data_IF_356917964247
#
_entry.id   IF_356917964247
#
_cell.length_a   1.000
_cell.length_b   1.000
_cell.length_c   1.000
_cell.angle_alpha   90.00
_cell.angle_beta   90.00
_cell.angle_gamma   90.00
#
_symmetry.space_group_name_H-M   'P 1'
#
loop_
_entity.id
_entity.type
_entity.pdbx_description
1 polymer ?
#
# COMPACT_ATOMS: atom_id res chain seq x y z
N UNK A 1 8.57 -7.03 -38.83
CA UNK A 1 9.59 -8.07 -38.00
C UNK A 1 10.55 -7.36 -37.02
N UNK A 2 9.85 -7.04 -35.94
CA UNK A 2 10.99 -6.75 -34.82
C UNK A 2 10.30 -7.39 -33.60
N UNK A 3 11.26 -8.00 -32.60
CA UNK A 3 10.48 -8.52 -31.69
C UNK A 3 10.00 -7.92 -30.59
N UNK A 4 8.73 -8.08 -30.62
CA UNK A 4 8.39 -8.50 -28.90
C UNK A 4 9.41 -8.12 -27.40
N UNK A 5 9.78 -7.11 -26.87
CA UNK A 5 10.35 -7.72 -25.52
C UNK A 5 9.34 -7.82 -24.89
N UNK A 6 9.02 -9.14 -23.91
CA UNK A 6 8.38 -9.30 -22.92
C UNK A 6 8.89 -8.54 -21.36
N UNK A 7 7.92 -7.96 -20.89
CA UNK A 7 7.98 -7.87 -19.36
C UNK A 7 8.61 -8.89 -18.84
N UNK A 8 10.05 -8.53 -18.18
CA UNK A 8 10.80 -9.16 -16.86
C UNK A 8 9.19 -9.25 -15.47
N UNK A 9 8.51 -9.88 -15.27
CA UNK A 9 7.42 -10.26 -13.99
C UNK A 9 8.88 -11.03 -13.11
N UNK A 10 9.35 -9.56 -12.41
CA UNK A 10 10.37 -9.56 -10.84
C UNK A 10 9.29 -9.90 -9.92
N UNK A 11 8.18 -11.17 -9.71
CA UNK A 11 7.72 -11.39 -8.61
C UNK A 11 8.44 -12.07 -7.74
N UNK A 12 9.79 -11.86 -6.80
CA UNK A 12 10.15 -12.10 -6.30
C UNK A 12 11.24 -11.62 -5.67
N UNK A 13 10.83 -10.85 -4.53
CA UNK A 13 11.82 -10.33 -3.68
C UNK A 13 11.21 -10.30 -2.00
N UNK A 14 9.43 -10.03 -2.13
CA UNK A 14 8.49 -10.56 -0.60
C UNK A 14 8.56 -11.44 0.12
N UNK A 15 8.46 -12.16 -0.82
CA UNK A 15 8.46 -13.68 0.14
C UNK A 15 10.00 -14.32 1.20
N UNK A 16 11.35 -13.53 0.84
CA UNK A 16 12.16 -14.65 2.19
C UNK A 16 12.69 -13.98 3.07
N UNK A 17 12.22 -12.77 3.21
CA UNK A 17 11.76 -12.26 4.88
C UNK A 17 10.73 -12.57 5.91
N UNK A 18 9.37 -12.92 5.07
CA UNK A 18 8.22 -13.39 5.70
C UNK A 18 8.75 -15.08 6.44
N UNK A 19 9.34 -15.65 5.55
CA UNK A 19 9.89 -16.97 5.80
C UNK A 19 10.96 -17.22 7.21
N UNK A 20 11.95 -16.28 6.76
CA UNK A 20 12.84 -15.91 8.18
C UNK A 20 12.16 -15.11 9.45
N UNK A 21 10.98 -15.11 9.55
CA UNK A 21 10.20 -14.32 10.90
C UNK A 21 8.87 -15.59 11.04
N UNK A 22 9.12 -16.43 10.32
CA UNK A 22 7.52 -17.58 10.08
C UNK A 22 8.38 -18.64 10.98
N UNK A 23 9.55 -18.61 10.39
CA UNK A 23 10.87 -19.78 11.44
C UNK A 23 11.36 -19.73 12.44
N UNK A 24 11.20 -17.99 12.63
CA UNK A 24 11.43 -17.62 14.27
C UNK A 24 10.67 -17.16 15.19
N UNK A 25 9.51 -17.01 15.11
CA UNK A 25 8.34 -16.72 15.45
C UNK A 25 7.63 -18.67 16.20
N UNK A 26 7.47 -19.21 14.79
CA UNK A 26 7.21 -20.66 15.17
C UNK A 26 8.16 -21.22 16.12
N UNK A 27 8.87 -21.01 16.65
CA UNK A 27 10.04 -21.13 17.71
C UNK A 27 10.04 -20.69 18.93
N UNK A 28 9.26 -19.37 19.22
CA UNK A 28 8.85 -18.96 20.35
C UNK A 28 7.70 -19.40 21.09
N UNK A 29 6.79 -19.84 20.19
CA UNK A 29 5.35 -20.42 20.77
C UNK A 29 5.69 -22.08 20.81
N UNK A 30 5.98 -22.54 22.12
CA UNK A 30 5.56 -23.99 22.21
C UNK A 30 6.61 -25.05 23.11
N UNK A 31 6.66 -24.36 24.12
CA UNK A 31 8.33 -25.92 25.02
C UNK A 31 7.25 -27.17 24.69
N UNK A 32 8.08 -27.63 24.96
CA UNK A 32 8.11 -29.28 24.43
C UNK A 32 7.34 -30.32 23.16
N UNK A 33 7.16 -31.03 22.84
CA UNK A 33 8.18 -31.96 22.54
C UNK A 33 8.59 -32.32 21.35
N UNK A 34 9.55 -33.29 21.33
CA UNK A 34 9.97 -34.15 20.17
C UNK A 34 11.54 -34.40 19.42
N UNK A 35 11.99 -35.21 19.82
CA UNK A 35 13.40 -35.40 19.28
C UNK A 35 13.00 -35.83 17.60
N UNK A 36 13.25 -35.13 16.74
CA UNK A 36 13.55 -34.97 15.53
C UNK A 36 15.46 -34.94 14.92
N UNK A 37 14.92 -36.36 14.43
CA UNK A 37 16.83 -37.10 14.25
C UNK A 37 17.66 -35.82 13.21
N UNK A 38 18.70 -35.05 13.87
CA UNK A 38 19.68 -35.06 13.00
C UNK A 38 20.96 -35.54 13.21
N UNK A 39 20.25 -36.91 12.17
CA UNK A 39 21.06 -37.97 11.72
C UNK A 39 21.62 -37.45 9.60
N UNK A 40 20.77 -36.75 9.23
CA UNK A 40 21.34 -36.04 7.93
C UNK A 40 21.71 -34.76 7.29
N UNK A 41 22.69 -34.19 8.34
CA UNK A 41 23.60 -33.29 7.52
C UNK A 41 25.11 -34.20 7.41
N UNK A 42 25.47 -33.89 6.81
CA UNK A 42 27.14 -34.53 6.23
C UNK A 42 27.96 -33.72 6.86
N UNK A 43 28.80 -33.54 8.03
CA UNK A 43 29.72 -32.80 8.24
C UNK A 43 29.92 -32.21 10.09
N UNK A 44 28.96 -33.33 10.47
CA UNK A 44 28.77 -33.65 12.25
C UNK A 44 30.20 -34.87 12.25
N UNK A 45 30.96 -35.41 11.32
CA UNK A 45 31.30 -36.77 12.12
C UNK A 45 32.21 -36.26 13.09
N UNK A 46 32.92 -34.65 13.71
CA UNK A 46 33.71 -34.29 14.61
C UNK A 46 33.38 -34.86 15.93
N UNK A 47 31.56 -35.00 16.09
CA UNK A 47 30.94 -34.49 17.42
C UNK A 47 30.90 -35.62 17.89
N UNK A 48 30.58 -36.72 17.18
CA UNK A 48 30.50 -38.33 17.73
C UNK A 48 31.56 -38.80 19.03
N UNK A 49 32.92 -38.40 18.39
CA UNK A 49 33.86 -38.92 19.04
C UNK A 49 34.29 -37.91 20.32
N UNK A 50 33.81 -36.64 20.78
CA UNK A 50 33.67 -36.17 21.47
C UNK A 50 32.96 -36.89 22.81
N UNK A 51 31.80 -37.41 22.37
CA UNK A 51 31.15 -38.04 23.05
C UNK A 51 31.04 -39.25 23.74
N UNK A 52 31.83 -40.49 23.02
CA UNK A 52 32.41 -41.45 23.29
C UNK A 52 33.42 -41.44 24.46
N UNK A 53 34.54 -40.50 24.00
CA UNK A 53 35.51 -40.37 24.76
C UNK A 53 35.48 -40.10 26.11
N UNK A 54 34.98 -39.28 26.18
CA UNK A 54 33.96 -38.10 27.18
C UNK A 54 33.09 -39.47 28.48
N UNK A 55 33.14 -40.10 28.01
CA UNK A 55 32.26 -41.29 28.72
C UNK A 55 33.03 -42.33 28.75
N UNK A 56 33.98 -42.85 28.40
CA UNK A 56 35.10 -43.47 29.04
C UNK A 56 35.90 -43.15 30.01
N UNK A 57 35.90 -41.57 29.88
CA UNK A 57 37.09 -41.01 30.96
C UNK A 57 36.03 -40.44 32.21
N UNK A 58 34.35 -40.51 31.93
CA UNK A 58 33.89 -40.80 33.38
C UNK A 58 33.63 -42.03 33.77
N UNK A 59 33.85 -43.47 33.12
CA UNK A 59 33.82 -44.72 33.53
C UNK A 59 35.12 -45.37 33.94
N UNK A 60 36.20 -44.36 33.48
CA UNK A 60 37.64 -44.68 34.46
C UNK A 60 37.87 -43.95 35.30
N UNK A 61 36.84 -43.17 36.02
CA UNK A 61 36.94 -42.21 37.21
C UNK A 61 38.36 -41.42 37.17
N UNK A 62 38.53 -40.84 36.60
CA UNK A 62 39.70 -39.47 36.91
C UNK A 62 38.89 -38.65 37.13
N UNK A 63 38.83 -38.29 38.81
CA UNK A 63 38.47 -37.41 39.02
C UNK A 63 38.48 -35.62 38.44
N UNK A 64 37.81 -35.14 38.83
CA UNK A 64 37.66 -33.55 37.64
C UNK A 64 37.86 -32.79 38.83
N UNK A 65 39.84 -32.69 38.85
CA UNK A 65 40.46 -31.45 39.19
C UNK A 65 41.06 -31.06 38.09
N UNK A 66 41.15 -30.10 37.28
CA UNK A 66 41.49 -29.27 36.13
C UNK A 66 41.64 -29.52 35.66
N UNK A 67 40.27 -29.23 34.69
CA UNK A 67 40.37 -29.01 33.02
C UNK A 67 40.45 -27.27 33.10
N UNK A 68 41.89 -26.75 32.91
CA UNK A 68 42.15 -26.05 31.84
C UNK A 68 40.95 -25.95 30.84
N UNK A 69 39.87 -24.77 30.47
CA UNK A 69 39.32 -24.82 29.39
C UNK A 69 40.17 -23.83 28.16
N UNK A 70 41.17 -24.84 28.31
CA UNK A 70 41.73 -24.47 26.52
C UNK A 70 41.38 -25.43 25.65
N UNK A 71 40.61 -26.19 25.14
CA UNK A 71 40.58 -26.93 24.49
C UNK A 71 39.46 -26.49 23.34
N UNK A 72 39.86 -25.48 22.45
CA UNK A 72 39.59 -25.71 21.26
C UNK A 72 38.51 -24.39 20.65
N UNK A 73 38.25 -23.42 20.96
CA UNK A 73 37.38 -22.51 20.61
C UNK A 73 38.45 -22.07 19.78
N UNK A 74 37.78 -21.59 18.26
CA UNK A 74 37.94 -20.92 17.36
C UNK A 74 38.50 -19.55 18.51
N UNK A 75 39.94 -19.01 17.54
CA UNK A 75 40.89 -17.60 18.14
C UNK A 75 39.12 -16.33 18.29
N UNK A 76 39.74 -15.62 19.02
CA UNK A 76 38.81 -14.64 18.65
C UNK A 76 39.15 -13.71 17.68
N UNK A 77 37.90 -14.01 16.39
CA UNK A 77 38.02 -13.03 15.29
C UNK A 77 38.31 -11.73 15.27
N UNK A 78 39.17 -11.14 15.26
CA UNK A 78 39.69 -9.87 15.69
C UNK A 78 38.83 -8.68 15.70
N UNK A 79 38.35 -8.69 17.40
CA UNK A 79 37.85 -6.78 17.35
C UNK A 79 36.55 -6.22 16.89
N UNK A 80 35.92 -7.19 16.22
CA UNK A 80 34.37 -6.12 16.07
C UNK A 80 33.52 -6.92 16.25
N UNK A 81 32.45 -7.34 16.92
CA UNK A 81 31.45 -7.75 17.14
C UNK A 81 30.46 -7.90 16.08
N UNK A 82 30.11 -9.20 15.68
CA UNK A 82 29.25 -9.77 14.77
C UNK A 82 27.94 -8.73 14.23
N UNK A 83 27.11 -8.60 15.53
CA UNK A 83 26.06 -7.07 15.68
C UNK A 83 26.16 -6.02 15.00
N UNK A 84 27.63 -5.73 15.83
CA UNK A 84 27.98 -4.18 14.77
C UNK A 84 28.36 -4.20 13.03
N UNK A 85 28.78 -5.07 13.14
CA UNK A 85 29.13 -4.97 11.62
C UNK A 85 27.39 -5.66 10.67
N UNK A 86 26.65 -6.53 11.35
CA UNK A 86 25.44 -6.28 10.87
C UNK A 86 24.84 -5.26 10.86
N UNK A 87 24.57 -4.32 11.53
CA UNK A 87 23.89 -3.29 11.48
C UNK A 87 24.61 -2.41 10.90
N UNK A 88 25.83 -1.93 10.75
CA UNK A 88 26.30 -1.36 9.63
C UNK A 88 26.53 -1.82 8.60
N UNK A 89 25.73 -2.66 7.67
CA UNK A 89 25.74 -3.13 6.64
C UNK A 89 24.18 -2.92 6.56
N UNK A 90 23.19 -2.87 7.12
CA UNK A 90 21.70 -2.21 7.19
C UNK A 90 21.85 -1.02 7.01
N UNK A 91 22.65 0.15 7.71
CA UNK A 91 23.02 1.63 7.57
C UNK A 91 23.05 1.53 6.27
N UNK A 92 24.33 0.91 5.80
CA UNK A 92 25.04 1.53 4.50
C UNK A 92 24.48 1.06 3.76
N UNK A 93 23.40 -0.25 3.79
CA UNK A 93 22.45 -0.44 2.57
C UNK A 93 21.43 0.59 2.14
N UNK A 94 20.41 1.18 4.06
CA UNK A 94 19.47 2.24 4.46
C UNK A 94 20.11 3.48 3.62
N UNK A 95 20.90 3.56 3.57
CA UNK A 95 21.20 4.80 3.23
C UNK A 95 22.03 4.57 1.47
N UNK A 96 22.42 3.83 0.74
CA UNK A 96 22.89 3.38 -0.34
C UNK A 96 21.08 3.39 -1.20
N UNK A 97 19.90 2.92 -0.65
CA UNK A 97 18.86 2.37 -1.59
C UNK A 97 18.77 4.24 -1.81
N UNK A 98 17.86 4.75 -1.25
CA UNK A 98 17.80 6.37 -1.56
C UNK A 98 18.61 7.13 -2.62
N UNK A 99 20.06 7.06 -2.38
CA UNK A 99 20.76 7.38 -3.80
C UNK A 99 20.89 6.65 -4.74
N UNK A 100 20.49 5.32 -4.79
CA UNK A 100 20.42 4.43 -6.19
C UNK A 100 19.13 5.01 -6.69
N UNK A 101 18.44 5.80 -6.09
CA UNK A 101 17.42 5.61 -7.38
C UNK A 101 16.98 7.30 -7.78
N UNK A 102 18.05 8.02 -7.26
CA UNK A 102 18.65 9.31 -8.13
C UNK A 102 19.10 9.16 -9.24
N UNK A 103 19.91 7.52 -9.29
CA UNK A 103 20.46 7.69 -10.54
C UNK A 103 19.93 6.50 -11.65
N UNK A 104 19.82 5.64 -10.69
CA UNK A 104 18.48 3.99 -11.44
C UNK A 104 17.78 4.38 -11.31
N UNK A 105 16.44 4.64 -12.09
CA UNK A 105 15.22 4.47 -11.72
C UNK A 105 14.42 3.91 -12.84
N UNK A 106 12.99 3.13 -12.76
CA UNK A 106 12.10 2.59 -13.89
C UNK A 106 11.40 4.10 -14.24
N UNK A 107 11.46 4.64 -15.44
CA UNK A 107 10.85 5.91 -15.91
C UNK A 107 9.25 4.99 -16.42
N UNK A 108 8.33 5.09 -15.72
CA UNK A 108 6.80 4.64 -16.03
C UNK A 108 5.98 6.07 -15.91
N UNK A 109 4.82 5.54 -16.20
CA UNK A 109 3.78 6.35 -16.56
C UNK A 109 3.54 7.70 -16.11
N UNK A 110 4.05 8.19 -14.91
CA UNK A 110 4.19 9.20 -14.49
C UNK A 110 5.51 10.54 -15.17
N UNK A 111 6.45 9.34 -15.86
CA UNK A 111 7.26 9.92 -16.19
C UNK A 111 8.73 10.68 -15.60
N UNK A 112 8.52 10.31 -14.46
CA UNK A 112 9.05 10.32 -12.78
C UNK A 112 9.66 8.70 -12.51
N UNK A 113 10.30 9.43 -11.93
CA UNK A 113 11.26 7.74 -10.73
C UNK A 113 10.45 7.94 -9.41
N UNK A 114 8.93 8.02 -9.46
CA UNK A 114 8.05 8.28 -8.42
C UNK A 114 7.44 6.64 -7.81
N UNK A 115 7.48 5.98 -8.42
CA UNK A 115 7.33 4.14 -8.42
C UNK A 115 8.48 3.33 -7.44
N UNK A 116 9.72 4.02 -8.28
CA UNK A 116 11.45 3.75 -8.05
C UNK A 116 11.40 3.86 -6.57
N UNK A 117 11.24 5.22 -6.18
CA UNK A 117 11.20 6.28 -4.80
C UNK A 117 10.44 5.27 -4.19
N UNK A 118 9.24 5.09 -4.06
CA UNK A 118 8.25 4.13 -3.19
C UNK A 118 8.61 2.69 -2.97
N UNK A 119 9.02 2.16 -3.87
CA UNK A 119 9.43 1.06 -3.58
C UNK A 119 10.63 0.50 -2.62
N UNK A 120 11.68 1.48 -3.18
CA UNK A 120 13.20 1.55 -2.26
C UNK A 120 13.30 1.97 -1.20
N UNK A 121 12.15 3.36 -0.93
CA UNK A 121 12.16 3.91 0.18
C UNK A 121 11.89 3.25 1.26
N UNK A 122 10.73 2.47 0.94
CA UNK A 122 10.14 1.60 2.28
C UNK A 122 10.77 0.65 2.64
N UNK A 123 11.84 0.17 1.68
CA UNK A 123 13.20 -0.27 2.45
C UNK A 123 14.53 -0.10 3.43
N UNK A 124 14.73 1.33 2.73
CA UNK A 124 15.45 2.02 3.30
C UNK A 124 15.17 2.53 4.45
N UNK A 125 13.75 3.02 4.70
CA UNK A 125 13.30 3.16 6.01
C UNK A 125 13.27 2.22 7.52
N UNK A 126 13.11 1.15 6.85
CA UNK A 126 13.14 0.12 7.80
C UNK A 126 14.22 -0.61 8.37
N UNK A 127 15.07 -0.48 7.11
CA UNK A 127 17.05 -0.97 7.23
C UNK A 127 17.43 0.56 8.46
N UNK A 128 16.95 1.53 8.13
CA UNK A 128 17.66 2.83 9.09
C UNK A 128 17.02 2.96 10.36
N UNK A 129 15.67 2.50 10.18
CA UNK A 129 15.25 2.49 11.79
C UNK A 129 15.56 1.07 12.85
N UNK A 130 16.04 0.05 12.12
CA UNK A 130 16.86 -1.22 13.03
C UNK A 130 18.21 -0.50 13.44
N UNK A 131 18.97 0.20 12.21
CA UNK A 131 20.14 0.54 12.55
C UNK A 131 19.94 1.71 13.53
N UNK A 132 18.87 2.77 13.76
CA UNK A 132 19.20 3.67 14.52
C UNK A 132 18.80 3.11 15.56
N UNK A 133 17.46 2.27 15.96
CA UNK A 133 17.44 1.59 17.19
C UNK A 133 18.74 0.96 17.79
N UNK A 134 19.78 0.14 17.24
CA UNK A 134 21.12 -0.29 17.93
C UNK A 134 21.72 0.56 18.17
N UNK A 135 22.03 1.91 17.47
CA UNK A 135 22.79 3.14 17.02
C UNK A 135 22.44 3.81 18.93
N UNK A 136 21.51 3.93 18.81
CA UNK A 136 20.88 4.57 20.45
C UNK A 136 21.68 4.01 21.24
N UNK A 137 21.23 2.49 21.33
CA UNK A 137 21.49 1.60 22.81
C UNK A 137 22.79 1.29 22.65
N UNK A 138 23.86 0.97 21.35
CA UNK A 138 24.98 0.68 21.49
C UNK A 138 25.58 2.00 22.05
N UNK A 139 25.28 3.06 21.47
CA UNK A 139 25.80 4.25 22.17
C UNK A 139 25.45 5.12 24.04
N UNK A 140 24.53 4.75 23.86
CA UNK A 140 24.43 4.62 25.45
C UNK A 140 25.07 3.93 26.79
N UNK A 141 25.73 2.33 25.91
CA UNK A 141 25.77 1.90 26.51
C UNK A 141 27.57 1.76 26.83
N UNK A 142 27.89 2.14 25.68
CA UNK A 142 29.46 2.44 25.43
C UNK A 142 30.03 3.69 25.60
N UNK A 143 29.39 4.53 25.38
CA UNK A 143 29.93 6.26 26.31
C UNK A 143 29.52 5.87 27.52
N UNK A 144 30.56 7.04 27.64
CA UNK A 144 30.65 7.12 29.43
C UNK A 144 30.97 8.52 29.38
N UNK A 145 30.28 9.31 30.99
CA UNK A 145 30.59 10.42 31.72
C UNK A 145 29.40 11.24 30.97
N UNK A 146 30.22 12.69 30.64
CA UNK A 146 29.57 13.42 29.78
C UNK A 146 29.16 13.15 27.97
N UNK A 147 29.74 12.32 27.61
CA UNK A 147 29.83 11.51 26.50
C UNK A 147 28.43 10.66 26.10
N UNK A 148 28.21 10.45 27.49
CA UNK A 148 26.77 9.26 27.84
C UNK A 148 25.52 10.68 27.24
N UNK A 149 25.70 11.25 28.77
CA UNK A 149 24.59 12.09 28.56
C UNK A 149 24.23 13.27 26.97
N UNK A 150 25.39 13.56 27.15
CA UNK A 150 25.89 14.38 25.90
C UNK A 150 24.74 13.69 23.96
N UNK A 151 25.10 12.58 24.24
CA UNK A 151 24.04 11.58 23.36
C UNK A 151 22.95 11.29 23.58
N UNK A 152 22.84 10.61 24.91
CA UNK A 152 21.38 10.51 25.31
C UNK A 152 20.21 11.63 25.23
N UNK A 153 20.73 12.96 25.02
CA UNK A 153 19.90 13.81 25.29
C UNK A 153 19.92 13.85 23.77
N UNK A 154 20.70 14.34 22.96
CA UNK A 154 21.15 14.25 21.50
C UNK A 154 19.95 13.31 20.92
N UNK A 155 20.01 12.28 21.33
CA UNK A 155 19.17 10.93 20.99
C UNK A 155 17.34 11.66 20.88
N UNK A 156 17.06 11.71 22.28
CA UNK A 156 16.43 11.92 23.23
C UNK A 156 15.19 13.79 22.41
N UNK A 157 16.58 14.38 22.01
CA UNK A 157 15.93 15.90 20.94
C UNK A 157 15.19 15.85 19.71
N UNK A 158 15.97 14.31 19.34
CA UNK A 158 15.79 14.06 18.03
C UNK A 158 14.66 13.35 17.39
N UNK A 159 14.06 12.52 18.73
CA UNK A 159 13.07 11.32 19.07
C UNK A 159 11.59 12.71 19.01
N UNK A 160 11.69 13.40 20.07
CA UNK A 160 11.24 14.67 20.37
C UNK A 160 10.80 15.66 19.03
N UNK A 161 11.60 15.72 18.14
CA UNK A 161 11.89 16.65 17.00
C UNK A 161 10.95 15.67 16.21
N UNK A 162 10.99 14.15 16.00
CA UNK A 162 10.05 13.85 15.01
C UNK A 162 8.84 13.45 15.77
N UNK A 163 8.32 13.70 16.80
CA UNK A 163 7.04 13.47 17.74
C UNK A 163 6.27 14.96 17.41
N UNK A 164 6.95 15.58 16.66
CA UNK A 164 6.26 16.79 16.38
C UNK A 164 5.18 16.90 15.35
N UNK A 165 5.72 16.02 14.42
CA UNK A 165 5.08 15.42 13.03
C UNK A 165 3.87 15.01 13.52
N UNK A 166 3.21 14.01 14.80
CA UNK A 166 2.01 12.91 14.92
C UNK A 166 1.29 13.37 15.63
N UNK A 167 1.74 14.66 16.48
CA UNK A 167 1.47 15.15 17.91
C UNK A 167 0.54 16.38 17.11
N UNK A 168 1.01 17.27 15.86
CA UNK A 168 0.00 18.01 15.25
C UNK A 168 -0.74 17.31 14.04
N UNK A 169 -0.13 17.17 13.22
CA UNK A 169 -0.79 16.05 12.07
C UNK A 169 -1.67 15.17 12.31
N UNK A 170 -2.01 14.71 13.51
CA UNK A 170 -2.90 13.72 14.26
C UNK A 170 -4.58 14.54 14.05
N UNK A 171 -4.63 15.55 15.23
CA UNK A 171 -5.80 16.69 15.23
C UNK A 171 -5.72 17.09 14.10
N UNK A 172 -4.90 18.04 13.19
CA UNK A 172 -4.35 18.82 12.03
C UNK A 172 -5.53 17.84 11.21
N UNK A 173 -5.47 16.49 11.01
CA UNK A 173 -5.65 15.61 9.62
C UNK A 173 -7.63 14.97 10.00
N UNK A 174 -7.80 14.96 11.59
CA UNK A 174 -9.19 14.34 11.98
C UNK A 174 -10.04 15.86 11.90
N UNK A 175 -9.39 17.24 11.46
CA UNK A 175 -10.04 17.87 11.50
C UNK A 175 -10.68 18.74 13.14
N UNK A 176 -9.58 18.53 13.81
CA UNK A 176 -9.57 18.50 14.99
C UNK A 176 -10.72 18.04 16.02
N UNK A 177 -11.09 16.59 15.55
CA UNK A 177 -12.35 16.04 15.77
C UNK A 177 -13.22 16.75 15.97
N UNK A 178 -13.54 17.74 14.99
CA UNK A 178 -14.75 18.66 15.42
C UNK A 178 -16.16 17.96 15.31
N UNK A 179 -16.16 16.83 14.29
CA UNK A 179 -17.10 16.11 13.76
C UNK A 179 -17.21 14.65 14.70
N UNK A 180 -18.18 14.04 14.46
CA UNK A 180 -18.29 12.42 15.40
C UNK A 180 -17.53 11.73 14.29
N UNK A 181 -15.94 11.40 15.16
CA UNK A 181 -15.46 10.48 14.20
C UNK A 181 -16.23 8.58 14.30
N UNK A 182 -16.10 8.25 12.55
CA UNK A 182 -16.85 7.24 11.90
C UNK A 182 -16.07 6.97 11.28
N UNK A 183 -16.42 5.03 10.78
CA UNK A 183 -15.52 3.93 10.33
C UNK A 183 -16.67 4.02 8.94
N UNK A 184 -17.76 4.57 8.91
CA UNK A 184 -18.57 4.08 7.91
C UNK A 184 -18.25 5.62 6.66
N UNK A 185 -17.45 5.32 5.49
CA UNK A 185 -17.16 5.73 4.55
C UNK A 185 -18.09 6.72 4.27
N UNK A 186 -19.45 6.51 3.84
CA UNK A 186 -20.21 7.12 3.15
C UNK A 186 -21.32 8.12 4.06
N UNK A 187 -20.44 7.81 5.52
CA UNK A 187 -21.33 9.03 6.12
C UNK A 187 -20.95 10.73 6.18
N UNK A 188 -19.91 10.95 5.55
CA UNK A 188 -19.55 11.95 4.71
C UNK A 188 -20.25 12.79 3.72
N UNK A 189 -20.41 11.47 2.89
CA UNK A 189 -21.38 12.04 1.50
C UNK A 189 -22.76 12.26 2.41
N UNK A 190 -23.16 11.17 3.30
CA UNK A 190 -24.64 11.67 4.07
C UNK A 190 -24.83 12.85 4.83
N UNK A 191 -23.29 13.53 4.93
CA UNK A 191 -23.72 15.22 5.50
C UNK A 191 -23.59 16.24 4.61
N UNK A 192 -22.48 15.77 3.43
CA UNK A 192 -22.17 17.04 2.64
C UNK A 192 -22.75 16.61 1.31
N UNK A 193 -23.42 16.22 0.90
CA UNK A 193 -24.02 15.77 -0.13
C UNK A 193 -25.33 14.98 -0.06
N UNK A 194 -26.37 15.05 0.44
CA UNK A 194 -27.46 14.32 0.99
C UNK A 194 -28.21 14.24 -0.48
N UNK A 195 -28.13 14.61 -1.47
CA UNK A 195 -29.03 13.93 -2.71
C UNK A 195 -28.16 12.71 -3.39
N UNK A 196 -27.09 13.32 -3.44
CA UNK A 196 -26.34 11.98 -3.50
C UNK A 196 -26.37 10.80 -2.81
N UNK A 197 -26.24 10.85 -1.43
CA UNK A 197 -26.40 9.98 -0.55
C UNK A 197 -27.61 9.35 -1.17
N UNK A 198 -28.74 9.76 -1.02
CA UNK A 198 -30.39 9.40 -1.03
C UNK A 198 -30.28 8.53 -2.72
N UNK A 199 -29.67 9.00 -3.58
CA UNK A 199 -29.78 8.60 -4.61
C UNK A 199 -29.13 7.38 -4.68
N UNK A 200 -28.09 7.43 -4.10
CA UNK A 200 -26.88 5.96 -3.89
C UNK A 200 -28.01 4.91 -2.89
N UNK A 201 -28.63 5.31 -2.13
CA UNK A 201 -29.81 4.64 -1.35
C UNK A 201 -30.60 3.87 -2.07
N UNK A 202 -30.99 4.77 -3.32
CA UNK A 202 -32.35 4.46 -3.72
C UNK A 202 -31.92 3.32 -5.12
N UNK A 203 -30.71 3.62 -5.03
CA UNK A 203 -30.30 2.54 -6.72
C UNK A 203 -29.82 1.13 -5.71
N UNK A 204 -29.17 1.26 -4.66
CA UNK A 204 -29.34 -0.04 -3.61
C UNK A 204 -30.84 -0.85 -3.72
N UNK A 205 -32.20 -0.03 -3.13
CA UNK A 205 -32.65 -0.62 -2.88
C UNK A 205 -33.55 -0.97 -4.38
N UNK A 206 -33.75 -0.48 -5.36
CA UNK A 206 -34.23 -0.26 -6.33
C UNK A 206 -33.35 -1.14 -7.62
N UNK A 207 -32.69 -0.62 -7.99
CA UNK A 207 -32.10 -1.15 -9.36
C UNK A 207 -31.13 -2.77 -9.58
N UNK A 208 -31.59 -3.03 -10.63
CA UNK A 208 -31.24 -4.79 -10.90
C UNK A 208 -29.69 -4.79 -10.74
N UNK A 209 -29.01 -5.65 -10.12
CA UNK A 209 -27.49 -5.85 -10.25
C UNK A 209 -26.88 -6.25 -11.61
N UNK A 210 -27.76 -5.91 -12.46
CA UNK A 210 -27.12 -6.24 -14.01
C UNK A 210 -27.32 -4.80 -14.32
N UNK A 211 -27.70 -3.55 -13.64
CA UNK A 211 -28.03 -2.02 -14.57
C UNK A 211 -26.63 -1.68 -14.45
N UNK A 212 -26.82 -0.71 -15.56
CA UNK A 212 -25.10 -0.16 -15.85
C UNK A 212 -25.87 1.30 -15.44
N UNK A 213 -25.01 2.15 -14.67
CA UNK A 213 -25.36 3.53 -14.70
C UNK A 213 -24.39 4.66 -15.80
N UNK A 214 -25.10 5.80 -15.79
CA UNK A 214 -23.94 6.37 -15.61
C UNK A 214 -23.93 7.81 -15.29
N UNK A 215 -22.54 7.87 -14.92
CA UNK A 215 -22.29 9.19 -13.89
C UNK A 215 -21.04 10.20 -14.72
N UNK A 216 -20.55 11.43 -14.42
CA UNK A 216 -19.44 11.91 -14.86
C UNK A 216 -18.16 11.36 -14.90
N UNK A 217 -17.02 11.14 -15.55
CA UNK A 217 -16.11 10.00 -15.28
C UNK A 217 -15.38 11.42 -14.34
N UNK A 218 -14.14 11.52 -14.03
CA UNK A 218 -13.22 12.21 -13.56
C UNK A 218 -12.21 13.19 -14.52
N UNK A 219 -11.26 13.58 -14.25
CA UNK A 219 -10.72 14.54 -15.54
C UNK A 219 -9.64 13.19 -16.23
N UNK A 220 -9.94 13.69 -17.78
CA UNK A 220 -9.08 12.85 -18.52
C UNK A 220 -7.43 12.83 -18.25
N UNK A 221 -6.98 11.87 -19.23
CA UNK A 221 -5.45 11.51 -19.26
C UNK A 221 -4.62 12.67 -18.96
N UNK A 222 -3.24 12.81 -18.51
CA UNK A 222 -2.48 13.91 -18.47
C UNK A 222 -3.00 15.64 -17.71
N UNK A 223 -4.24 15.28 -17.42
CA UNK A 223 -5.23 16.11 -16.37
C UNK A 223 -4.90 15.84 -15.33
N UNK A 224 -3.54 16.69 -14.37
CA UNK A 224 -4.10 16.41 -12.71
C UNK A 224 -5.54 16.69 -12.43
N UNK A 225 -6.36 15.41 -12.47
CA UNK A 225 -7.96 15.79 -12.27
C UNK A 225 -8.04 14.17 -11.49
N UNK A 226 -7.21 13.83 -10.82
CA UNK A 226 -7.44 12.37 -10.01
C UNK A 226 -7.83 12.82 -8.69
N UNK A 227 -8.79 12.12 -7.75
CA UNK A 227 -9.30 12.63 -6.80
C UNK A 227 -10.15 14.00 -6.72
N UNK A 228 -11.13 14.10 -7.83
CA UNK A 228 -12.16 14.63 -7.50
C UNK A 228 -13.52 13.80 -7.28
N UNK A 229 -14.46 14.47 -7.00
CA UNK A 229 -16.01 13.63 -6.90
C UNK A 229 -16.32 12.86 -8.06
N UNK A 230 -16.23 12.46 -8.98
CA UNK A 230 -16.67 11.84 -9.66
C UNK A 230 -16.39 10.54 -9.34
N UNK A 231 -17.26 9.39 -9.95
CA UNK A 231 -16.99 7.89 -9.79
C UNK A 231 -17.86 8.03 -8.42
N UNK A 232 -17.99 8.73 -7.76
CA UNK A 232 -18.94 8.39 -6.46
C UNK A 232 -20.34 7.67 -6.27
N UNK A 233 -21.22 7.31 -7.17
CA UNK A 233 -22.49 6.78 -7.11
C UNK A 233 -22.03 5.10 -7.40
N UNK A 234 -21.09 4.98 -8.88
CA UNK A 234 -21.02 3.61 -8.76
C UNK A 234 -19.97 2.92 -7.65
N UNK A 235 -19.36 3.85 -7.38
CA UNK A 235 -18.43 3.24 -6.40
C UNK A 235 -18.87 2.91 -4.63
N UNK A 236 -19.81 3.32 -4.59
CA UNK A 236 -20.87 3.12 -3.66
C UNK A 236 -22.24 2.35 -3.64
N UNK A 237 -22.57 2.24 -5.10
CA UNK A 237 -23.69 1.39 -5.24
C UNK A 237 -23.28 -0.05 -5.83
N UNK A 238 -22.28 -0.28 -6.06
CA UNK A 238 -21.08 -1.35 -6.69
C UNK A 238 -21.95 -1.60 -8.46
N UNK A 239 -22.83 -0.87 -8.45
CA UNK A 239 -23.30 -0.55 -9.95
C UNK A 239 -21.96 0.00 -10.90
N UNK A 240 -21.87 -1.12 -11.82
CA UNK A 240 -20.56 0.03 -13.13
C UNK A 240 -21.06 1.06 -13.56
N UNK A 241 -20.22 1.61 -14.36
CA UNK A 241 -20.43 2.78 -14.65
C UNK A 241 -19.75 2.36 -15.95
N UNK A 242 -20.22 3.56 -17.15
CA UNK A 242 -18.73 3.44 -18.48
C UNK A 242 -17.76 3.82 -18.06
N UNK A 243 -16.98 4.79 -17.61
CA UNK A 243 -15.89 4.84 -16.88
C UNK A 243 -16.08 5.84 -15.48
N UNK A 244 -14.73 5.41 -14.99
CA UNK A 244 -14.86 6.01 -13.70
C UNK A 244 -13.30 7.30 -13.62
N UNK A 245 -12.26 6.96 -13.17
CA UNK A 245 -11.17 7.75 -13.29
C UNK A 245 -10.39 7.03 -14.71
N UNK A 246 -10.68 7.89 -15.67
CA UNK A 246 -9.45 7.35 -16.82
C UNK A 246 -7.97 7.50 -16.77
N UNK A 247 -7.69 8.28 -16.17
CA UNK A 247 -6.08 8.16 -16.01
C UNK A 247 -5.76 6.88 -14.65
N UNK A 248 -6.32 6.13 -14.00
CA UNK A 248 -6.07 5.54 -13.18
C UNK A 248 -6.59 3.77 -13.76
N UNK A 249 -7.59 3.75 -14.85
CA UNK A 249 -7.64 3.12 -15.65
C UNK A 249 -6.47 2.78 -16.47
N UNK A 250 -5.90 3.43 -16.89
CA UNK A 250 -4.67 3.55 -17.77
C UNK A 250 -3.66 3.29 -17.27
N UNK A 251 -3.17 3.54 -16.23
CA UNK A 251 -1.80 3.15 -14.91
C UNK A 251 -2.09 1.17 -14.47
N UNK A 252 -3.43 1.10 -14.71
CA UNK A 252 -3.77 -0.66 -14.50
C UNK A 252 -3.92 -1.54 -16.03
N UNK A 253 -4.40 -1.03 -16.57
CA UNK A 253 -4.15 -1.00 -17.83
C UNK A 253 -3.15 -1.45 -18.94
N UNK A 254 -2.30 -0.36 -18.57
CA UNK A 254 -0.89 -0.08 -19.95
C UNK A 254 -1.38 0.86 -20.87
N UNK A 255 -2.45 1.14 -21.45
CA UNK A 255 -2.68 1.77 -22.35
C UNK A 255 -4.15 2.50 -21.90
N UNK A 256 -4.23 3.57 -23.10
CA UNK A 256 -5.68 4.68 -22.43
C UNK A 256 -7.13 4.23 -23.99
N UNK A 257 -6.62 3.06 -24.54
CA UNK A 257 -7.31 3.11 -26.04
C UNK A 257 -9.10 2.81 -25.05
N UNK A 258 -9.47 2.39 -24.18
CA UNK A 258 -11.06 2.10 -23.60
C UNK A 258 -11.23 3.61 -22.98
N UNK A 259 -10.31 4.22 -22.02
CA UNK A 259 -11.03 5.63 -22.01
C UNK A 259 -10.88 6.64 -22.83
N UNK A 260 -10.46 6.96 -23.37
CA UNK A 260 -10.04 7.39 -24.68
C UNK A 260 -11.59 7.29 -25.95
N UNK A 261 -11.77 6.32 -26.00
CA UNK A 261 -13.02 6.08 -26.21
C UNK A 261 -14.08 6.26 -25.79
N UNK A 262 -14.48 5.99 -24.66
CA UNK A 262 -15.08 6.09 -23.77
C UNK A 262 -15.77 7.90 -23.23
N UNK A 263 -14.51 8.17 -22.96
CA UNK A 263 -14.93 9.79 -22.69
C UNK A 263 -15.68 10.72 -23.52
N UNK A 264 -15.65 10.71 -24.79
CA UNK A 264 -16.12 11.71 -26.02
C UNK A 264 -17.54 11.02 -26.13
N UNK A 265 -17.88 9.86 -25.69
CA UNK A 265 -19.02 9.27 -25.86
C UNK A 265 -20.22 9.47 -24.52
N UNK A 266 -19.45 9.38 -23.09
CA UNK A 266 -20.21 10.14 -21.94
C UNK A 266 -20.08 11.70 -22.00
N UNK A 267 -18.94 12.48 -22.68
CA UNK A 267 -19.39 13.91 -23.07
C UNK A 267 -20.36 14.22 -24.07
N UNK A 268 -20.37 13.52 -25.43
CA UNK A 268 -21.54 13.09 -25.82
C UNK A 268 -23.40 13.30 -25.15
N UNK A 269 -23.23 12.29 -24.76
CA UNK A 269 -24.66 11.46 -23.27
C UNK A 269 -24.38 12.55 -22.71
N UNK A 270 -23.79 13.47 -22.35
CA UNK A 270 -24.40 14.74 -21.11
C UNK A 270 -24.61 16.15 -22.50
N UNK A 271 -23.88 16.20 -23.20
CA UNK A 271 -23.55 17.54 -24.16
C UNK A 271 -24.17 17.43 -25.09
N UNK A 272 -25.00 16.91 -26.15
CA UNK A 272 -25.70 16.76 -27.38
C UNK A 272 -27.24 17.34 -27.04
N UNK A 273 -28.05 17.67 -27.97
CA UNK A 273 -29.61 17.60 -27.43
C UNK A 273 -29.99 16.95 -28.44
N UNK A 274 -29.69 16.06 -29.65
CA UNK A 274 -29.84 15.19 -30.20
C UNK A 274 -30.37 14.08 -29.62
N UNK A 275 -32.08 13.55 -29.45
CA UNK A 275 -32.33 12.26 -29.13
C UNK A 275 -32.07 11.57 -29.31
N UNK A 276 -32.14 11.15 -31.10
CA UNK A 276 -31.83 9.91 -31.61
C UNK A 276 -30.54 9.69 -31.09
N UNK A 277 -29.28 10.61 -31.54
CA UNK A 277 -27.81 10.17 -30.90
C UNK A 277 -27.50 10.01 -29.63
N UNK A 278 -28.46 10.26 -28.23
CA UNK A 278 -28.52 10.19 -26.90
C UNK A 278 -28.77 8.68 -26.88
N UNK A 279 -30.37 8.60 -27.85
CA UNK A 279 -30.58 7.00 -27.64
C UNK A 279 -30.22 5.46 -27.88
N UNK A 280 -28.82 6.30 -29.00
CA UNK A 280 -27.90 5.64 -29.93
C UNK A 280 -27.09 4.85 -29.06
N UNK A 281 -26.28 6.08 -28.19
CA UNK A 281 -25.15 6.02 -27.22
C UNK A 281 -25.65 5.15 -25.55
N UNK A 282 -26.94 5.17 -25.50
CA UNK A 282 -27.95 4.80 -24.43
C UNK A 282 -27.75 3.31 -24.55
N UNK A 283 -28.44 2.94 -25.99
CA UNK A 283 -28.65 1.13 -26.16
C UNK A 283 -27.12 0.81 -26.55
N UNK A 284 -26.30 1.20 -26.90
CA UNK A 284 -25.04 0.79 -27.35
C UNK A 284 -24.14 0.33 -26.19
N UNK A 285 -24.24 1.00 -25.23
CA UNK A 285 -23.57 0.97 -23.48
C UNK A 285 -24.90 -0.06 -22.40
N UNK A 286 -25.91 -0.43 -22.98
CA UNK A 286 -26.56 -0.74 -21.93
C UNK A 286 -27.42 -0.08 -20.94
N UNK A 287 -26.81 1.53 -21.06
CA UNK A 287 -27.30 2.06 -19.73
C UNK A 287 -28.79 2.08 -19.14
N UNK A 288 -29.01 1.40 -18.25
CA UNK A 288 -30.74 1.84 -17.58
C UNK A 288 -31.06 2.79 -16.47
N UNK A 289 -29.39 3.32 -16.14
CA UNK A 289 -29.43 4.61 -15.03
C UNK A 289 -29.02 6.05 -15.73
N UNK A 290 -29.18 7.12 -15.38
CA UNK A 290 -28.53 8.62 -16.01
C UNK A 290 -28.67 8.86 -14.68
N UNK A 291 -27.18 9.59 -14.11
CA UNK A 291 -27.32 10.48 -12.77
C UNK A 291 -27.15 11.96 -13.29
N UNK A 292 -28.19 12.65 -12.57
CA UNK A 292 -27.53 14.16 -12.40
C UNK A 292 -27.73 14.84 -11.47
N UNK A 293 -26.30 15.24 -10.92
CA UNK A 293 -26.40 15.48 -9.82
C UNK A 293 -25.51 17.13 -9.95
N UNK A 294 -25.23 17.51 -8.70
CA UNK A 294 -24.45 18.96 -8.96
C UNK A 294 -23.26 19.09 -9.15
N UNK A 295 -22.83 17.59 -9.73
CA UNK A 295 -20.99 17.34 -10.35
C UNK A 295 -21.32 17.29 -11.70
N UNK A 296 -22.38 16.79 -12.00
CA UNK A 296 -22.90 16.71 -13.81
C UNK A 296 -23.07 18.12 -14.25
N UNK A 297 -23.82 19.10 -13.51
CA UNK A 297 -24.18 20.48 -13.87
C UNK A 297 -23.33 21.45 -13.33
N UNK A 298 -22.40 20.94 -12.60
CA UNK A 298 -21.38 22.01 -12.76
C UNK A 298 -20.21 21.81 -13.99
N UNK A 299 -20.30 20.52 -14.55
CA UNK A 299 -19.39 20.12 -15.75
C UNK A 299 -19.73 20.23 -17.23
N UNK A 300 -21.18 20.02 -17.49
CA UNK A 300 -22.26 19.78 -18.61
C UNK A 300 -22.97 21.17 -19.31
N UNK A 301 -23.58 21.30 -20.02
CA UNK A 301 -24.62 21.84 -20.74
C UNK A 301 -25.94 22.24 -20.15
N UNK A 302 -26.39 23.22 -19.27
CA UNK A 302 -27.94 22.75 -19.07
C UNK A 302 -28.75 22.13 -20.34
N UNK A 303 -28.78 22.30 -21.39
CA UNK A 303 -29.61 21.76 -22.07
C UNK A 303 -29.62 20.28 -22.66
N UNK A 304 -28.35 20.31 -22.61
CA UNK A 304 -27.69 18.58 -22.85
C UNK A 304 -28.17 17.84 -21.16
N UNK A 305 -28.29 18.45 -20.42
CA UNK A 305 -28.86 17.67 -19.02
C UNK A 305 -30.39 17.39 -19.02
N UNK A 306 -31.32 18.36 -19.74
CA UNK A 306 -32.40 18.57 -19.62
C UNK A 306 -33.13 17.54 -20.52
N UNK A 307 -32.69 17.27 -21.95
CA UNK A 307 -33.25 16.12 -23.03
C UNK A 307 -33.24 15.28 -22.08
N UNK A 308 -32.59 14.42 -20.87
CA UNK A 308 -33.42 13.49 -20.56
C UNK A 308 -34.77 13.41 -20.12
N UNK A 309 -35.19 14.45 -19.38
CA UNK A 309 -36.39 14.53 -19.13
C UNK A 309 -37.60 14.16 -20.03
N UNK A 310 -37.20 14.26 -21.66
CA UNK A 310 -37.75 13.90 -22.91
C UNK A 310 -37.96 12.35 -23.60
N UNK A 311 -36.59 11.88 -22.65
CA UNK A 311 -35.76 10.15 -23.17
C UNK A 311 -36.44 9.05 -21.95
N UNK A 312 -36.32 9.65 -20.68
CA UNK A 312 -36.36 8.69 -20.10
C UNK A 312 -37.04 9.32 -18.45
N UNK A 313 -37.70 8.39 -17.62
CA UNK A 313 -38.42 8.60 -16.42
C UNK A 313 -37.85 9.06 -15.36
N UNK A 314 -38.08 10.22 -14.54
CA UNK A 314 -37.96 10.53 -13.28
C UNK A 314 -37.88 9.15 -12.33
N UNK A 315 -37.10 8.58 -12.18
CA UNK A 315 -37.11 7.39 -10.95
C UNK A 315 -36.66 7.85 -9.85
N UNK A 316 -35.89 9.07 -9.56
CA UNK A 316 -35.72 9.85 -8.65
C UNK A 316 -35.43 11.15 -8.36
N UNK A 317 -35.41 11.59 -7.38
CA UNK A 317 -35.19 13.05 -7.49
C UNK A 317 -34.91 13.98 -6.18
N UNK A 318 -34.36 14.14 -5.06
CA UNK A 318 -34.03 14.69 -4.21
C UNK A 318 -32.26 15.34 -4.08
N UNK A 319 -33.16 16.73 -3.17
CA UNK A 319 -31.75 17.71 -2.98
C UNK A 319 -30.54 17.60 -3.96
N UNK A 320 -30.88 18.06 -5.43
CA UNK A 320 -30.03 18.64 -6.36
C UNK A 320 -30.20 17.07 -7.33
N UNK A 321 -30.23 16.18 -6.94
CA UNK A 321 -29.45 15.13 -7.63
C UNK A 321 -31.00 14.34 -8.09
N UNK A 322 -30.82 13.74 -9.12
CA UNK A 322 -32.18 13.08 -10.06
C UNK A 322 -31.25 11.86 -10.58
N UNK A 323 -32.35 10.89 -10.44
CA UNK A 323 -31.94 9.65 -11.39
C UNK A 323 -33.01 9.13 -12.36
N UNK A 324 -32.50 8.93 -13.84
CA UNK A 324 -33.29 9.43 -14.91
C UNK A 324 -33.48 7.68 -15.43
N UNK A 325 -34.49 6.88 -15.50
CA UNK A 325 -34.18 5.87 -15.45
C UNK A 325 -34.75 5.54 -17.48
N UNK A 326 -34.31 4.27 -17.91
CA UNK A 326 -34.75 3.93 -18.80
C UNK A 326 -36.45 3.54 -19.05
N UNK A 327 -36.80 3.92 -20.06
CA UNK A 327 -38.15 3.53 -20.42
C UNK A 327 -38.33 2.02 -21.04
#
# INVERSE_FOLDING_TARGET
MAAAAQPLDLYFVGGLLGWAVALWVGRLEGGKVGRLVLSEVEGLEGWKVGSEEAKRRREAGEEASQIELTAGLPSPVSGHTIPVQFVLILALVGLALPLSVEFVYLRDNFGIRMNTIFKFYFQAWVLLALASAFAVYYGSVHSRGLARVAWQAGMALLVAGGLVYPVLATPNKADFFQNEPTLNAIAWIASHRPGDYAAIEWLRANASDQAVILEAPGAPAGEFGAYNYSGRISAMTGLPTLLGWGGHQSQWRGNYDEPGRREPDIDQLYNTTDLRQTQALLDKYGISYVIVGDFERERYAPPGLRKFEQLMDVAFQQDGTTIYQRR
#
